data_IF_081041348140
#
_entry.id   IF_081041348140
#
_cell.length_a   1.000
_cell.length_b   1.000
_cell.length_c   1.000
_cell.angle_alpha   90.00
_cell.angle_beta   90.00
_cell.angle_gamma   90.00
#
_symmetry.space_group_name_H-M   'P 1'
#
loop_
_entity.id
_entity.type
_entity.pdbx_description
1 polymer ?
#
# COMPACT_ATOMS: atom_id res chain seq x y z
N UNK A 1 9.99 5.36 -24.98
CA UNK A 1 8.82 5.76 -24.41
C UNK A 1 8.95 7.79 -24.35
N UNK A 2 7.83 7.86 -24.62
CA UNK A 2 8.20 9.60 -25.37
C UNK A 2 7.60 10.37 -24.42
N UNK A 3 8.46 11.28 -23.93
CA UNK A 3 7.96 12.68 -23.27
C UNK A 3 7.26 12.37 -22.18
N UNK A 4 7.00 12.25 -21.30
CA UNK A 4 6.46 12.70 -20.07
C UNK A 4 7.46 13.24 -19.47
N UNK A 5 6.88 14.64 -19.32
CA UNK A 5 7.57 16.32 -18.70
C UNK A 5 7.71 15.91 -17.03
N UNK A 6 7.92 14.72 -16.61
CA UNK A 6 7.70 14.50 -15.34
C UNK A 6 8.59 15.95 -14.32
N UNK A 7 7.98 16.78 -13.48
CA UNK A 7 9.13 17.77 -13.05
C UNK A 7 9.91 16.73 -11.90
N UNK A 8 11.28 16.80 -12.89
CA UNK A 8 12.36 16.69 -12.00
C UNK A 8 12.75 16.88 -11.13
N UNK A 9 12.67 17.02 -10.25
CA UNK A 9 13.09 17.07 -8.59
C UNK A 9 13.86 16.76 -8.47
N UNK A 10 15.53 17.76 -8.50
CA UNK A 10 17.13 17.41 -8.17
C UNK A 10 17.06 17.53 -6.25
N UNK A 11 17.55 16.79 -6.08
CA UNK A 11 17.63 16.68 -4.61
C UNK A 11 18.86 16.94 -4.45
N UNK A 12 19.83 17.36 -4.94
CA UNK A 12 21.45 17.84 -4.72
C UNK A 12 21.14 19.10 -4.45
N UNK A 13 21.53 19.65 -2.87
CA UNK A 13 21.44 20.69 -2.58
C UNK A 13 23.57 20.97 -2.79
N UNK A 14 23.41 22.31 -3.77
CA UNK A 14 24.94 22.45 -3.83
C UNK A 14 25.87 22.97 -2.62
N UNK A 15 24.61 23.48 -1.78
CA UNK A 15 25.46 24.36 -0.63
C UNK A 15 25.53 23.05 0.97
N UNK A 16 25.32 21.54 0.60
CA UNK A 16 25.98 21.05 2.07
C UNK A 16 27.19 20.14 1.63
N UNK A 17 28.15 20.23 2.12
CA UNK A 17 29.43 19.38 2.05
C UNK A 17 29.18 18.11 3.24
N UNK A 18 28.52 18.15 3.92
CA UNK A 18 28.17 17.41 5.07
C UNK A 18 27.89 15.77 4.61
N UNK A 19 28.26 14.40 4.63
CA UNK A 19 27.92 13.16 4.82
C UNK A 19 26.89 12.72 5.82
N UNK A 20 26.09 12.13 4.93
CA UNK A 20 25.09 11.99 6.28
C UNK A 20 25.10 9.56 5.87
N UNK A 21 25.24 9.31 7.14
CA UNK A 21 24.96 8.05 7.40
C UNK A 21 23.71 7.70 7.05
N UNK A 22 23.30 7.29 6.45
CA UNK A 22 22.11 6.55 6.34
C UNK A 22 21.18 5.35 7.05
N UNK A 23 22.70 4.88 7.31
CA UNK A 23 22.08 3.75 8.34
C UNK A 23 22.02 3.86 9.86
N UNK A 24 22.37 5.34 10.00
CA UNK A 24 22.10 5.77 11.33
C UNK A 24 20.80 6.23 11.58
N UNK A 25 19.81 6.25 12.61
CA UNK A 25 18.56 6.65 12.85
C UNK A 25 18.66 8.03 12.72
N UNK A 26 19.51 8.77 13.88
CA UNK A 26 19.87 10.25 13.70
C UNK A 26 20.08 11.00 12.73
N UNK A 27 21.00 10.43 12.12
CA UNK A 27 21.74 10.97 10.73
C UNK A 27 21.10 10.82 9.47
N UNK A 28 20.36 9.75 9.88
CA UNK A 28 18.97 9.50 8.53
C UNK A 28 17.99 10.24 8.54
N UNK A 29 17.47 10.77 10.03
CA UNK A 29 16.38 11.92 10.22
C UNK A 29 17.09 13.12 9.50
N UNK A 30 18.72 13.90 10.22
CA UNK A 30 18.70 15.04 10.03
C UNK A 30 18.71 15.20 8.15
N UNK A 31 19.16 14.34 7.95
CA UNK A 31 19.56 14.04 6.26
C UNK A 31 18.11 14.43 5.60
N UNK A 32 17.14 13.69 6.00
CA UNK A 32 15.31 13.80 5.88
C UNK A 32 14.86 15.40 6.52
N UNK A 33 14.92 16.19 7.35
CA UNK A 33 15.11 17.22 7.51
C UNK A 33 15.86 18.28 6.88
N UNK A 34 16.71 18.04 6.61
CA UNK A 34 17.58 19.21 5.76
C UNK A 34 17.14 19.26 4.32
N UNK A 35 16.39 17.88 3.78
CA UNK A 35 15.75 18.07 2.64
C UNK A 35 14.42 18.14 1.76
N UNK A 36 13.45 17.28 3.33
CA UNK A 36 12.26 18.19 3.01
C UNK A 36 11.87 18.09 4.10
N UNK A 37 12.01 18.76 5.55
CA UNK A 37 11.53 19.35 6.60
C UNK A 37 10.16 20.07 6.57
N UNK A 38 10.46 20.86 5.60
CA UNK A 38 9.12 21.48 5.56
C UNK A 38 7.95 20.76 4.92
N UNK A 39 7.81 20.04 3.85
CA UNK A 39 7.36 19.22 3.44
C UNK A 39 6.67 17.95 4.58
N UNK A 40 7.56 17.08 4.98
CA UNK A 40 7.20 16.04 6.24
C UNK A 40 6.50 16.95 7.34
N UNK A 41 6.48 18.41 7.51
CA UNK A 41 5.41 18.90 8.61
C UNK A 41 4.22 19.10 7.84
N UNK A 42 4.09 19.29 6.42
CA UNK A 42 2.44 19.40 5.93
C UNK A 42 2.32 18.74 5.65
N UNK A 43 2.97 17.45 5.63
CA UNK A 43 2.21 15.47 5.35
C UNK A 43 1.75 15.66 7.30
N UNK A 44 2.61 15.90 7.96
CA UNK A 44 2.03 15.01 9.67
C UNK A 44 1.01 16.01 10.00
N UNK A 45 0.94 17.61 9.67
CA UNK A 45 -0.28 18.39 10.01
C UNK A 45 -1.82 17.71 9.31
N UNK A 46 -1.47 17.39 7.90
CA UNK A 46 -2.29 16.79 7.35
C UNK A 46 -3.24 15.35 7.45
N UNK A 47 -2.20 14.49 7.74
CA UNK A 47 -1.96 13.13 8.23
C UNK A 47 -3.07 13.28 10.06
N UNK A 48 -2.99 14.25 10.61
CA UNK A 48 -3.91 14.31 12.12
C UNK A 48 -5.65 14.38 11.92
N UNK A 49 -5.79 14.86 11.05
CA UNK A 49 -7.59 14.50 10.35
C UNK A 49 -7.45 14.20 9.49
N UNK A 50 -6.83 14.20 8.23
CA UNK A 50 -6.90 13.53 6.76
C UNK A 50 -6.29 11.99 6.80
N UNK A 51 -6.45 11.48 5.69
CA UNK A 51 -6.09 10.79 4.76
C UNK A 51 -5.85 9.63 3.81
N UNK A 52 -5.09 9.28 3.18
CA UNK A 52 -5.26 9.07 1.55
C UNK A 52 -4.92 7.26 1.61
N UNK A 53 -4.71 7.36 0.25
CA UNK A 53 -4.38 5.92 -0.34
C UNK A 53 -3.02 6.11 -1.71
N UNK A 54 -2.17 5.46 -1.21
CA UNK A 54 -0.73 5.03 -1.89
C UNK A 54 -0.94 3.50 -2.44
N UNK A 55 -0.67 3.61 -3.74
CA UNK A 55 -0.62 2.52 -4.35
C UNK A 55 0.37 2.33 -4.48
N UNK A 56 1.48 1.59 -4.36
CA UNK A 56 2.98 1.44 -4.72
C UNK A 56 3.43 0.37 -6.04
N UNK A 57 3.46 0.55 -7.02
CA UNK A 57 3.95 0.62 -8.09
C UNK A 57 5.40 0.00 -8.66
N UNK A 58 5.93 -1.15 -8.36
CA UNK A 58 7.60 -1.17 -9.00
C UNK A 58 7.33 -2.81 -9.05
N UNK A 59 9.10 -2.78 -9.96
CA UNK A 59 9.36 -4.53 -10.09
C UNK A 59 9.51 -5.20 -8.57
N UNK A 60 9.55 -6.90 -8.40
CA UNK A 60 9.72 -7.11 -7.41
C UNK A 60 11.17 -7.06 -6.90
N UNK A 61 10.98 -6.78 -5.48
CA UNK A 61 12.30 -6.17 -4.95
C UNK A 61 12.70 -5.10 -5.43
N UNK A 62 12.13 -4.01 -5.48
CA UNK A 62 12.14 -2.85 -5.75
C UNK A 62 12.22 -1.88 -4.59
N UNK A 63 12.18 -2.41 -3.29
CA UNK A 63 12.05 -1.44 -1.75
C UNK A 63 10.99 -0.69 -1.42
N UNK A 64 9.97 -1.34 -2.02
CA UNK A 64 8.48 -0.96 -1.80
C UNK A 64 8.09 -0.51 -0.27
N UNK A 65 8.28 -1.70 0.62
CA UNK A 65 7.89 -1.61 2.08
C UNK A 65 9.23 -1.31 2.55
N UNK A 66 10.72 -0.47 2.32
CA UNK A 66 11.37 -0.02 2.69
C UNK A 66 11.64 1.62 2.87
N UNK A 67 10.78 1.93 1.19
CA UNK A 67 10.51 3.15 1.47
C UNK A 67 9.50 3.79 2.09
N UNK A 68 8.42 2.83 2.42
CA UNK A 68 6.89 3.22 3.22
C UNK A 68 7.69 3.06 5.06
N UNK A 69 8.77 2.51 5.22
CA UNK A 69 8.80 2.28 6.32
C UNK A 69 9.96 3.82 6.93
N UNK A 70 11.04 4.28 5.88
CA UNK A 70 10.91 5.23 5.94
C UNK A 70 10.27 6.53 5.87
N UNK A 71 9.23 6.30 5.38
CA UNK A 71 7.93 7.43 5.02
C UNK A 71 7.53 7.37 6.25
N UNK A 72 6.97 6.08 7.15
CA UNK A 72 6.45 6.52 8.04
C UNK A 72 7.45 6.58 9.76
N UNK A 73 8.54 6.70 9.38
CA UNK A 73 9.83 7.08 10.55
C UNK A 73 9.80 8.66 10.31
N UNK A 74 9.90 9.04 9.48
CA UNK A 74 9.98 10.38 8.97
C UNK A 74 8.40 11.43 9.17
N UNK A 75 7.16 10.00 9.07
CA UNK A 75 6.08 11.24 9.14
C UNK A 75 5.29 11.00 10.36
N UNK A 76 5.76 9.67 10.96
CA UNK A 76 4.77 9.20 12.28
C UNK A 76 4.24 7.90 11.72
N UNK A 77 4.34 7.18 12.68
CA UNK A 77 4.04 5.88 12.15
C UNK A 77 2.27 5.64 12.81
N UNK A 78 1.81 6.51 13.99
CA UNK A 78 0.73 6.39 14.33
C UNK A 78 -0.20 6.21 13.29
N UNK A 79 -0.26 7.49 12.71
CA UNK A 79 -1.37 7.76 11.85
C UNK A 79 -1.19 6.51 10.16
N UNK A 80 -0.24 6.00 9.75
CA UNK A 80 -0.16 5.14 8.27
C UNK A 80 0.11 3.96 8.50
N UNK A 81 -0.36 3.60 7.84
CA UNK A 81 -0.30 1.54 7.55
C UNK A 81 0.06 1.50 6.46
N UNK A 82 0.99 -0.05 6.35
CA UNK A 82 1.80 -0.19 5.10
C UNK A 82 0.85 -1.42 5.41
N UNK A 83 -0.02 -1.83 3.96
CA UNK A 83 -1.06 -3.02 4.16
C UNK A 83 -0.07 -3.44 2.69
N UNK A 84 0.46 -5.10 2.28
CA UNK A 84 0.63 -5.53 1.88
C UNK A 84 -0.58 -6.64 1.27
N UNK A 85 -0.78 -6.83 0.05
CA UNK A 85 -2.03 -7.88 -0.20
C UNK A 85 -1.49 -9.56 0.28
N UNK A 86 -0.25 -9.87 -0.01
CA UNK A 86 0.46 -10.55 0.61
C UNK A 86 -0.31 -10.94 2.06
N UNK A 87 0.13 -10.44 3.18
CA UNK A 87 0.00 -10.27 4.54
C UNK A 87 -1.66 -10.00 4.78
N UNK A 88 -2.43 -9.13 3.62
CA UNK A 88 -3.89 -9.09 4.27
C UNK A 88 -4.45 -10.95 3.80
N UNK A 89 -4.01 -11.71 2.72
CA UNK A 89 -4.44 -12.91 2.52
C UNK A 89 -3.23 -13.88 3.97
N UNK A 90 -2.62 -13.92 4.10
CA UNK A 90 -2.35 -14.36 5.08
C UNK A 90 -2.91 -14.24 5.87
N UNK A 91 -3.28 -13.01 6.74
CA UNK A 91 -4.64 -12.99 7.86
C UNK A 91 -5.74 -13.02 8.14
N UNK A 92 -6.43 -12.98 6.93
CA UNK A 92 -7.62 -13.64 6.02
C UNK A 92 -7.72 -14.81 6.47
N UNK A 93 -6.88 -15.73 5.80
CA UNK A 93 -6.71 -17.32 6.27
C UNK A 93 -7.12 -17.84 7.09
N UNK A 94 -5.99 -17.03 8.40
CA UNK A 94 -5.81 -16.91 9.59
C UNK A 94 -7.22 -17.19 10.32
N UNK A 95 -8.01 -15.70 9.80
CA UNK A 95 -9.15 -15.26 10.56
C UNK A 95 -10.39 -16.01 9.94
N UNK A 96 -10.02 -16.80 9.03
CA UNK A 96 -10.93 -18.24 8.27
C UNK A 96 -10.84 -18.89 9.07
N UNK A 97 -9.82 -19.45 9.47
CA UNK A 97 -9.61 -20.57 10.24
C UNK A 97 -10.29 -20.85 11.86
N UNK A 98 -9.95 -19.11 12.25
CA UNK A 98 -10.45 -19.10 13.80
C UNK A 98 -11.83 -18.88 13.92
N UNK A 99 -12.55 -20.21 15.21
CA UNK A 99 -13.92 -20.14 15.41
C UNK A 99 -14.42 -18.79 15.39
N UNK A 100 -13.93 -17.87 16.36
CA UNK A 100 -14.54 -16.39 16.89
C UNK A 100 -14.23 -15.27 15.64
N UNK A 101 -13.57 -15.31 14.83
CA UNK A 101 -13.54 -13.97 13.54
C UNK A 101 -14.06 -14.76 12.31
N UNK A 102 -14.38 -15.84 12.03
CA UNK A 102 -14.67 -16.53 10.59
C UNK A 102 -16.20 -15.83 10.62
N UNK A 103 -16.89 -15.67 10.91
CA UNK A 103 -18.11 -15.10 11.30
C UNK A 103 -18.42 -13.71 10.78
N UNK A 104 -17.50 -13.07 11.36
CA UNK A 104 -17.39 -11.62 11.03
C UNK A 104 -16.89 -11.46 9.78
N UNK A 105 -15.36 -12.34 9.29
CA UNK A 105 -14.55 -12.06 7.82
C UNK A 105 -15.72 -12.45 6.56
N UNK A 106 -16.62 -13.37 6.92
CA UNK A 106 -17.65 -14.26 5.99
C UNK A 106 -18.52 -13.17 5.78
N UNK A 107 -19.22 -12.82 6.85
CA UNK A 107 -20.32 -11.89 6.76
C UNK A 107 -20.07 -10.32 5.69
N UNK A 108 -18.90 -9.82 6.05
CA UNK A 108 -18.44 -8.54 5.46
C UNK A 108 -18.29 -9.30 3.88
N UNK A 109 -17.46 -10.37 3.68
CA UNK A 109 -17.56 -10.87 2.26
C UNK A 109 -18.62 -10.86 1.63
N UNK A 110 -19.84 -12.02 2.36
CA UNK A 110 -21.39 -12.10 1.57
C UNK A 110 -21.27 -10.74 1.36
N UNK A 111 -21.51 -9.87 2.13
CA UNK A 111 -21.95 -7.99 1.76
C UNK A 111 -20.91 -7.19 0.75
N UNK A 112 -19.73 -7.70 0.48
CA UNK A 112 -18.74 -6.48 -0.52
C UNK A 112 -17.84 -7.31 -1.46
N UNK A 113 -17.73 -8.79 -1.56
CA UNK A 113 -17.56 -9.87 -2.88
C UNK A 113 -18.29 -9.35 -3.78
N UNK A 114 -17.99 -8.97 -5.16
CA UNK A 114 -18.97 -8.72 -6.00
C UNK A 114 -18.20 -9.66 -7.65
N UNK A 115 -17.47 -10.93 -7.46
CA UNK A 115 -17.46 -11.96 -8.35
C UNK A 115 -17.90 -12.87 -8.89
N UNK A 116 -17.51 -13.36 -10.25
CA UNK A 116 -18.35 -14.45 -10.79
C UNK A 116 -18.28 -15.49 -10.13
N UNK A 117 -17.47 -16.37 -9.31
CA UNK A 117 -17.24 -17.39 -8.77
C UNK A 117 -18.24 -17.15 -7.58
N UNK A 118 -19.16 -18.63 -7.11
CA UNK A 118 -18.99 -18.75 -6.10
C UNK A 118 -18.12 -18.04 -4.83
N UNK A 119 -19.32 -17.16 -3.59
CA UNK A 119 -18.31 -16.96 -2.56
C UNK A 119 -17.50 -17.96 -1.73
N UNK A 120 -18.32 -19.30 -1.55
CA UNK A 120 -17.42 -20.60 -0.89
C UNK A 120 -16.36 -21.10 -1.78
N UNK A 121 -16.31 -20.83 -3.14
CA UNK A 121 -15.12 -21.41 -3.74
C UNK A 121 -14.13 -20.35 -3.80
N UNK A 122 -14.59 -19.19 -3.79
CA UNK A 122 -13.18 -17.62 -3.28
C UNK A 122 -12.83 -17.79 -2.10
N UNK A 123 -13.47 -18.31 -1.03
CA UNK A 123 -12.86 -18.71 0.22
C UNK A 123 -12.07 -19.97 0.36
N UNK A 124 -12.38 -21.17 -0.30
CA UNK A 124 -11.75 -22.07 -0.41
C UNK A 124 -10.57 -21.94 -1.07
N UNK A 125 -10.27 -21.05 -2.31
CA UNK A 125 -9.16 -20.12 -2.88
C UNK A 125 -8.42 -19.96 -1.61
N UNK A 126 -9.04 -18.95 -0.71
CA UNK A 126 -7.98 -18.25 0.33
C UNK A 126 -7.49 -20.06 1.10
N UNK A 127 -8.04 -20.52 1.48
CA UNK A 127 -8.27 -21.75 2.57
C UNK A 127 -7.08 -22.45 2.19
N UNK A 128 -7.11 -22.99 1.03
CA UNK A 128 -6.15 -24.05 0.19
C UNK A 128 -4.61 -23.79 0.21
N UNK A 129 -4.11 -22.51 0.45
CA UNK A 129 -3.07 -21.96 0.43
C UNK A 129 -1.83 -22.65 -0.94
N UNK A 130 -2.28 -22.74 -2.51
CA UNK A 130 -1.26 -22.83 -3.50
C UNK A 130 -0.34 -21.64 -3.59
N UNK A 131 1.11 -21.41 -3.22
CA UNK A 131 1.24 -20.33 -3.97
C UNK A 131 1.26 -20.14 -5.28
N UNK A 132 1.22 -21.06 -6.34
CA UNK A 132 1.28 -20.58 -7.70
C UNK A 132 -0.43 -20.39 -7.91
N UNK A 133 -1.77 -20.40 -7.20
CA UNK A 133 -2.68 -19.96 -7.13
C UNK A 133 -2.88 -18.59 -7.63
N UNK A 134 -2.95 -17.34 -8.37
CA UNK A 134 -3.24 -16.43 -8.21
C UNK A 134 -5.34 -16.69 -7.59
N UNK A 135 -5.02 -15.90 -6.55
CA UNK A 135 -6.17 -15.62 -5.83
C UNK A 135 -6.95 -14.35 -6.43
N UNK A 136 -8.25 -14.41 -7.17
CA UNK A 136 -8.71 -13.60 -8.43
C UNK A 136 -8.94 -12.13 -7.01
N UNK A 137 -8.92 -11.74 -8.27
CA UNK A 137 -9.00 -9.94 -8.08
C UNK A 137 -10.12 -9.43 -7.03
N UNK A 138 -11.12 -9.80 -7.40
CA UNK A 138 -12.29 -9.63 -6.78
C UNK A 138 -12.55 -9.68 -5.19
N UNK A 139 -12.04 -11.16 -4.96
CA UNK A 139 -12.02 -11.23 -3.53
C UNK A 139 -10.15 -10.57 -2.92
N UNK A 140 -9.31 -10.60 -3.75
CA UNK A 140 -8.39 -9.54 -3.11
C UNK A 140 -9.13 -8.25 -2.62
N UNK A 141 -10.08 -7.49 -3.52
CA UNK A 141 -10.33 -6.18 -3.63
C UNK A 141 -11.40 -6.26 -2.32
N UNK A 142 -12.16 -7.28 -2.06
CA UNK A 142 -12.97 -7.05 -0.71
C UNK A 142 -11.71 -7.43 0.30
N UNK A 143 -10.79 -8.20 0.46
CA UNK A 143 -10.06 -8.63 1.75
C UNK A 143 -9.46 -7.14 1.97
N UNK A 144 -8.91 -6.58 0.92
CA UNK A 144 -8.34 -4.50 1.11
C UNK A 144 -9.47 -4.34 1.99
N UNK A 145 -10.78 -3.79 1.16
CA UNK A 145 -11.62 -3.14 2.08
C UNK A 145 -11.99 -3.89 3.68
N UNK A 146 -11.86 -5.22 3.61
CA UNK A 146 -11.85 -5.46 5.25
C UNK A 146 -10.84 -4.96 6.17
N UNK A 147 -9.53 -5.25 5.30
CA UNK A 147 -8.74 -4.83 6.16
C UNK A 147 -8.37 -3.16 6.20
N UNK A 148 -8.55 -2.35 5.17
CA UNK A 148 -9.17 -0.76 5.63
C UNK A 148 -10.20 -0.29 6.53
N UNK A 149 -11.11 -1.65 6.63
CA UNK A 149 -12.38 -1.18 7.75
C UNK A 149 -11.87 -0.34 8.63
N UNK A 150 -11.14 -1.59 8.86
CA UNK A 150 -10.10 -2.17 10.83
C UNK A 150 -9.22 -1.25 10.79
N UNK A 151 -8.67 -0.41 9.68
CA UNK A 151 -7.69 0.69 10.03
C UNK A 151 -7.77 2.51 10.33
N UNK A 152 -8.43 2.04 11.50
CA UNK A 152 -8.74 3.65 12.49
C UNK A 152 -8.16 5.02 11.89
N UNK A 153 -9.18 5.15 10.16
CA UNK A 153 -8.94 6.56 9.66
C UNK A 153 -7.39 6.40 9.66
N UNK A 154 -6.37 5.59 9.09
CA UNK A 154 -4.87 5.77 8.52
C UNK A 154 -4.99 5.92 7.42
N UNK A 155 -3.70 6.78 6.87
CA UNK A 155 -3.33 6.68 5.23
C UNK A 155 -2.85 5.19 5.43
N UNK A 156 -3.00 4.95 3.98
CA UNK A 156 -2.54 3.57 3.72
C UNK A 156 -2.08 3.30 2.24
N UNK A 157 -0.90 2.77 3.16
CA UNK A 157 0.19 2.95 1.73
C UNK A 157 -0.26 1.11 1.52
N UNK A 158 -0.71 0.81 0.05
CA UNK A 158 -0.89 -0.54 -0.56
C UNK A 158 0.23 -0.98 -1.28
N UNK A 159 0.62 -2.20 -1.07
CA UNK A 159 1.60 -3.14 -1.84
C UNK A 159 1.47 -4.49 -2.40
N UNK A 160 1.81 -4.57 -3.59
CA UNK A 160 1.50 -5.71 -4.33
C UNK A 160 -0.22 -5.92 -4.94
N UNK A 161 -0.93 -4.54 -4.80
CA UNK A 161 -2.22 -4.45 -5.78
C UNK A 161 -1.85 -3.18 -6.51
N UNK A 162 -2.67 -3.13 -7.84
CA UNK A 162 -2.79 -4.39 -8.78
C UNK A 162 -1.55 -5.12 -9.45
N UNK A 163 -1.95 -6.18 -9.23
CA UNK A 163 -0.97 -7.55 -10.14
C UNK A 163 -0.33 -7.48 -11.31
N UNK A 164 -1.45 -7.65 -12.23
CA UNK A 164 -1.66 -7.39 -13.66
C UNK A 164 -1.88 -6.39 -13.98
N UNK A 165 -2.05 -5.86 -15.05
CA UNK A 165 -1.77 -4.15 -15.72
C UNK A 165 -2.65 -4.10 -16.66
N UNK A 166 -3.79 -4.87 -16.67
CA UNK A 166 -5.36 -4.26 -17.41
C UNK A 166 -6.12 -3.17 -17.29
N UNK A 167 -5.69 -2.14 -17.87
CA UNK A 167 -6.36 -0.45 -17.89
C UNK A 167 -8.13 -0.85 -17.73
N UNK A 168 -8.91 -1.25 -18.72
CA UNK A 168 -10.43 -1.38 -18.13
C UNK A 168 -10.68 -1.87 -16.52
N UNK A 169 -10.09 -2.99 -16.27
CA UNK A 169 -10.33 -3.76 -14.59
C UNK A 169 -9.51 -2.40 -13.65
N UNK A 170 -8.58 -1.90 -14.17
CA UNK A 170 -7.93 -0.73 -13.24
C UNK A 170 -8.98 0.38 -12.90
N UNK A 171 -9.45 0.77 -13.76
CA UNK A 171 -10.53 1.94 -13.34
C UNK A 171 -11.28 1.34 -12.53
N UNK A 172 -12.19 -0.17 -12.72
CA UNK A 172 -13.18 0.09 -11.59
C UNK A 172 -12.82 -0.43 -10.15
N UNK A 173 -10.95 -1.18 -10.51
CA UNK A 173 -10.77 -1.48 -9.04
C UNK A 173 -10.40 -0.46 -8.11
N UNK A 174 -10.30 0.25 -8.64
CA UNK A 174 -9.72 1.61 -8.40
C UNK A 174 -10.44 2.48 -7.92
N UNK A 175 -11.72 2.70 -8.39
CA UNK A 175 -12.48 3.38 -8.17
C UNK A 175 -13.40 2.60 -7.33
N UNK A 176 -13.48 1.38 -7.00
CA UNK A 176 -14.53 0.99 -6.11
C UNK A 176 -13.78 1.21 -4.37
N UNK A 177 -12.27 0.28 -4.33
CA UNK A 177 -11.66 0.89 -3.76
C UNK A 177 -11.59 2.20 -2.98
N UNK A 178 -11.78 3.58 -4.06
CA UNK A 178 -11.35 4.90 -3.09
C UNK A 178 -12.55 5.36 -2.93
N UNK A 179 -14.22 4.70 -3.15
CA UNK A 179 -15.48 4.80 -2.86
C UNK A 179 -15.69 4.54 -1.39
N UNK A 180 -14.69 3.59 -0.95
CA UNK A 180 -15.12 2.93 0.29
C UNK A 180 -14.92 3.79 1.11
N UNK A 181 -14.04 4.96 1.45
CA UNK A 181 -13.60 5.63 2.42
C UNK A 181 -13.78 6.89 2.05
N UNK A 182 -13.78 7.22 0.61
CA UNK A 182 -13.36 8.38 0.07
C UNK A 182 -12.02 8.98 0.31
N UNK A 183 -11.05 8.23 0.36
CA UNK A 183 -9.76 8.87 0.67
C UNK A 183 -9.03 9.57 -0.72
N UNK A 184 -8.03 10.52 -0.50
CA UNK A 184 -7.64 10.87 -1.76
C UNK A 184 -6.67 10.07 -2.41
N UNK A 185 -6.12 9.58 -3.49
CA UNK A 185 -5.92 8.36 -3.79
C UNK A 185 -4.38 9.27 -5.26
N UNK A 186 -3.27 8.58 -4.87
CA UNK A 186 -2.48 8.06 -5.88
C UNK A 186 -1.22 7.15 -6.16
N UNK A 187 -0.79 7.48 -7.22
CA UNK A 187 0.56 6.02 -7.58
C UNK A 187 2.01 6.67 -7.46
N UNK A 188 2.50 5.82 -6.86
CA UNK A 188 3.96 6.48 -6.17
C UNK A 188 4.55 5.01 -6.98
N UNK A 189 5.33 5.19 -8.13
CA UNK A 189 6.25 4.09 -9.04
C UNK A 189 7.12 4.31 -8.43
N UNK A 190 7.89 3.22 -8.15
CA UNK A 190 9.52 3.05 -7.80
C UNK A 190 9.98 2.30 -9.02
N UNK A 191 10.66 3.23 -9.79
CA UNK A 191 11.59 2.70 -11.19
C UNK A 191 12.81 2.27 -10.57
N UNK A 192 13.37 1.02 -11.50
CA UNK A 192 14.55 0.59 -10.60
C UNK A 192 15.12 0.02 -12.02
N UNK A 193 16.14 0.35 -12.47
CA UNK A 193 16.83 -0.51 -13.71
C UNK A 193 17.25 -2.18 -13.18
N UNK A 194 16.92 -3.28 -13.93
CA UNK A 194 16.76 -4.61 -13.47
C UNK A 194 17.88 -5.16 -12.78
N UNK A 195 19.40 -4.15 -13.44
CA UNK A 195 20.76 -4.59 -13.14
C UNK A 195 20.80 -4.11 -11.49
N UNK A 196 19.94 -3.62 -10.82
CA UNK A 196 20.00 -3.07 -9.53
C UNK A 196 19.02 -4.01 -8.84
N UNK A 197 18.50 -4.55 -9.14
CA UNK A 197 17.42 -5.70 -8.39
C UNK A 197 17.75 -7.19 -8.24
#
# INVERSE_FOLDING_TARGET
MSSFNFPIFKTKNVSVSKGFNLADPVERREYFDLKAGEEIKKIRDFLKDKTFVAYLLGKKNSGKGTYTKLFMEAVGSENISHVSVGDIIRAANQDLLDSDKKDAITDFLKANYRGFMPLEKAIEAILSRDTKTLIPTEITLALIKWEISRLNKKAVFLDGFPRDLDQISYALYFRDLINYRNDPDFFVFIDLPEAII
#
